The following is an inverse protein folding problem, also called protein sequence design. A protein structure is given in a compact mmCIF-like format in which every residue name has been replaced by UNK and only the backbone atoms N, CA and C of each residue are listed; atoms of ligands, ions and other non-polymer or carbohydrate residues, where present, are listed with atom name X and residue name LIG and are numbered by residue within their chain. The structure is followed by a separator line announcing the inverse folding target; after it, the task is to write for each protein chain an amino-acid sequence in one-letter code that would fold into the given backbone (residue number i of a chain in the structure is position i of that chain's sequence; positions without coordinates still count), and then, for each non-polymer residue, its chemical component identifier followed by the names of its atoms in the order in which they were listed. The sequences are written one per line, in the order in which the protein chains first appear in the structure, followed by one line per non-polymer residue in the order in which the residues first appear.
data_IF_960865473840
#
_entry.id   IF_960865473840
#
_cell.length_a   1.000
_cell.length_b   1.000
_cell.length_c   1.000
_cell.angle_alpha   90.00
_cell.angle_beta   90.00
_cell.angle_gamma   90.00
#
_symmetry.space_group_name_H-M   'P 1'
#
loop_
_entity.id
_entity.type
_entity.pdbx_description
1 polymer ?
#
# COMPACT_ATOMS: atom_id res chain seq x y z
N UNK A 1 -3.94 11.96 5.12
CA UNK A 1 -3.18 10.71 4.86
C UNK A 1 -4.03 10.28 5.64
N UNK A 2 -4.74 8.47 4.80
CA UNK A 2 -5.28 7.59 5.43
C UNK A 2 -3.48 6.81 5.59
N UNK A 3 -3.76 5.81 6.30
CA UNK A 3 -2.86 4.41 6.85
C UNK A 3 -3.64 3.61 6.29
N UNK A 4 -3.39 2.56 5.56
CA UNK A 4 -3.94 1.25 4.95
C UNK A 4 -3.11 -0.07 5.05
N UNK A 5 -3.48 -1.15 5.24
CA UNK A 5 -2.93 -2.26 5.14
C UNK A 5 -3.25 -3.13 3.84
N UNK A 6 -2.72 -3.57 3.09
CA UNK A 6 -2.76 -4.41 2.16
C UNK A 6 -2.57 -5.65 2.45
N UNK A 7 -3.11 -6.94 2.15
CA UNK A 7 -2.58 -8.30 2.24
C UNK A 7 -3.41 -9.11 1.95
N UNK A 8 -3.15 -10.10 1.35
CA UNK A 8 -3.71 -11.49 0.96
C UNK A 8 -4.66 -11.71 1.88
N UNK A 9 -5.97 -11.75 1.78
CA UNK A 9 -7.21 -12.84 2.20
C UNK A 9 -7.07 -14.16 2.22
N UNK A 10 -8.09 -14.70 3.12
CA UNK A 10 -8.43 -16.34 3.31
C UNK A 10 -9.06 -16.24 1.59
N UNK A 11 -9.73 -15.93 0.46
CA UNK A 11 -9.72 -16.02 -0.74
C UNK A 11 -8.60 -15.68 -1.46
N UNK A 12 -6.86 -15.88 -0.86
CA UNK A 12 -6.42 -15.53 -1.75
C UNK A 12 -5.47 -14.37 -2.50
N UNK A 13 -7.22 -13.05 -2.71
CA UNK A 13 -7.34 -12.16 -3.10
C UNK A 13 -6.49 -10.72 -2.22
N UNK A 14 -5.79 -9.78 -2.54
CA UNK A 14 -5.40 -8.83 -2.08
C UNK A 14 -6.68 -7.85 -1.77
N UNK A 15 -6.73 -7.65 -0.35
CA UNK A 15 -7.60 -6.53 0.36
C UNK A 15 -7.17 -5.60 0.97
N UNK A 16 -7.75 -4.19 1.00
CA UNK A 16 -7.14 -3.07 1.86
C UNK A 16 -8.42 -2.64 2.86
N UNK A 17 -7.42 -2.82 3.72
CA UNK A 17 -8.27 -1.98 5.14
C UNK A 17 -7.40 -0.66 5.57
N UNK A 18 -8.47 0.52 5.87
CA UNK A 18 -7.91 1.51 6.27
C UNK A 18 -8.25 1.35 8.13
N UNK A 19 -6.67 2.27 8.33
CA UNK A 19 -6.33 2.05 9.54
C UNK A 19 -5.88 3.48 10.16
N UNK A 20 -5.58 3.78 11.23
CA UNK A 20 -5.28 4.65 12.22
C UNK A 20 -4.86 4.35 13.76
N UNK A 21 -3.58 5.04 13.80
CA UNK A 21 -3.55 5.43 15.10
C UNK A 21 -4.26 4.75 16.38
N UNK A 22 -5.60 5.13 15.88
CA UNK A 22 -6.31 4.64 17.53
C UNK A 22 -6.39 3.62 17.34
N UNK A 23 -6.83 2.78 16.30
CA UNK A 23 -7.25 1.82 16.00
C UNK A 23 -5.66 0.91 15.89
N UNK A 24 -4.58 0.90 15.66
CA UNK A 24 -3.43 0.42 15.61
C UNK A 24 -2.48 1.29 15.51
N UNK A 25 -2.26 1.57 17.37
CA UNK A 25 -1.17 2.10 17.88
C UNK A 25 0.18 1.72 17.74
N UNK A 26 0.50 0.47 17.14
CA UNK A 26 1.59 -0.09 17.33
C UNK A 26 2.46 0.67 15.86
N UNK A 27 1.65 0.89 15.81
CA UNK A 27 1.96 2.18 14.23
C UNK A 27 2.80 3.65 14.29
N UNK A 28 2.82 3.89 15.95
CA UNK A 28 3.48 4.84 16.26
C UNK A 28 4.67 4.51 16.68
N UNK A 29 4.93 3.19 16.65
CA UNK A 29 6.24 2.60 17.18
C UNK A 29 7.43 2.59 16.13
N UNK A 30 8.74 2.79 16.36
CA UNK A 30 10.02 2.76 15.37
C UNK A 30 10.21 1.41 14.84
N UNK A 31 10.29 1.95 13.46
CA UNK A 31 10.06 0.57 12.45
C UNK A 31 11.44 0.05 11.68
N UNK A 32 12.23 -0.93 12.24
CA UNK A 32 13.36 -1.05 12.27
C UNK A 32 13.77 -1.08 10.23
N UNK A 33 14.60 -0.74 9.92
CA UNK A 33 14.88 -0.54 8.36
C UNK A 33 16.10 -0.76 7.97
N UNK A 34 16.16 -1.69 6.82
CA UNK A 34 17.64 -1.66 6.46
C UNK A 34 17.69 -0.70 4.81
N UNK A 35 16.28 -0.71 4.15
CA UNK A 35 16.40 -0.10 2.90
C UNK A 35 15.18 0.93 2.36
N UNK A 36 15.79 1.79 2.60
CA UNK A 36 14.62 3.06 1.77
C UNK A 36 15.08 2.97 0.23
N UNK A 37 13.99 3.69 -0.33
CA UNK A 37 13.85 3.49 -2.01
C UNK A 37 13.12 4.98 -2.53
N UNK A 38 13.41 6.29 -2.94
CA UNK A 38 12.65 6.84 -3.72
C UNK A 38 12.52 6.47 -5.30
N UNK A 39 11.51 6.66 -5.62
CA UNK A 39 10.84 6.17 -7.04
C UNK A 39 10.25 7.22 -7.56
N UNK A 40 10.16 7.76 -8.57
CA UNK A 40 9.34 8.43 -9.61
C UNK A 40 8.74 7.93 -11.23
N UNK A 41 7.39 8.10 -11.51
CA UNK A 41 6.86 7.57 -12.42
C UNK A 41 6.22 8.52 -13.49
N UNK A 42 6.39 8.08 -15.08
CA UNK A 42 5.81 9.22 -15.44
C UNK A 42 4.25 8.58 -15.29
N UNK A 43 2.87 9.97 -15.98
CA UNK A 43 1.65 9.69 -15.80
C UNK A 43 1.64 8.30 -16.99
N UNK A 44 0.45 8.10 -16.58
CA UNK A 44 -0.07 6.59 -17.40
C UNK A 44 0.58 5.09 -16.88
N UNK A 45 2.04 4.81 -16.56
CA UNK A 45 2.66 4.26 -15.98
C UNK A 45 1.66 3.18 -15.68
N UNK A 46 1.63 1.70 -15.98
CA UNK A 46 0.61 0.51 -15.94
C UNK A 46 1.56 -0.53 -15.24
N UNK A 47 1.05 -0.90 -14.48
CA UNK A 47 1.93 -2.46 -14.06
C UNK A 47 0.42 -3.73 -13.77
N UNK A 48 0.42 -4.53 -14.32
CA UNK A 48 -0.38 -5.74 -14.64
C UNK A 48 -0.08 -6.48 -13.00
N UNK A 49 -1.66 -7.13 -12.92
CA UNK A 49 -1.55 -7.93 -12.19
C UNK A 49 -0.63 -8.84 -11.39
N UNK A 50 -0.56 -8.42 -10.25
CA UNK A 50 0.93 -9.01 -9.57
C UNK A 50 0.66 -8.88 -8.13
N UNK A 51 1.38 -9.80 -7.08
CA UNK A 51 1.04 -9.20 -5.65
C UNK A 51 2.71 -8.88 -5.17
N UNK A 52 2.40 -7.98 -4.30
CA UNK A 52 3.30 -7.30 -3.89
C UNK A 52 5.01 -8.60 -3.83
N UNK A 53 6.10 -7.51 -4.47
CA UNK A 53 7.08 -8.23 -4.30
C UNK A 53 7.60 -8.90 -2.76
N UNK A 54 7.22 -7.82 -1.78
CA UNK A 54 7.68 -7.98 -0.08
C UNK A 54 6.86 -6.95 0.62
N UNK A 55 6.78 -7.75 1.80
CA UNK A 55 6.30 -6.85 2.88
C UNK A 55 6.80 -5.15 2.78
N UNK A 56 6.31 -4.15 2.88
CA UNK A 56 7.14 -2.76 2.64
C UNK A 56 5.95 -1.80 3.34
N UNK A 57 6.25 -0.58 3.22
CA UNK A 57 5.51 0.94 3.28
C UNK A 57 6.08 1.33 2.21
N UNK A 58 4.74 1.85 1.00
CA UNK A 58 4.84 2.61 0.28
C UNK A 58 4.33 3.88 0.48
N UNK A 59 4.61 4.95 0.68
CA UNK A 59 4.17 6.47 0.90
C UNK A 59 3.92 7.21 -0.21
N UNK A 60 3.29 8.00 -0.95
CA UNK A 60 2.69 8.57 -2.02
C UNK A 60 3.51 9.95 -1.53
N UNK A 61 4.30 10.73 -1.68
CA UNK A 61 4.69 12.12 -1.94
C UNK A 61 4.20 13.35 -2.57
N UNK A 62 3.58 12.74 -4.17
CA UNK A 62 3.26 13.63 -4.87
C UNK A 62 2.71 12.56 -5.93
N UNK A 63 1.79 13.12 -6.73
CA UNK A 63 1.00 12.66 -7.87
C UNK A 63 -0.38 11.77 -7.39
N UNK A 64 -0.29 10.87 -8.13
CA UNK A 64 -1.32 9.76 -7.66
C UNK A 64 -1.26 8.44 -8.22
N UNK A 65 -1.69 7.05 -7.41
CA UNK A 65 -1.78 5.88 -8.21
C UNK A 65 -3.36 5.91 -7.69
N UNK A 66 -3.34 4.60 -8.42
CA UNK A 66 -4.66 3.46 -8.84
C UNK A 66 -4.45 2.40 -8.57
N UNK A 67 -5.50 1.83 -7.49
CA UNK A 67 -4.82 0.44 -7.52
C UNK A 67 -6.19 -0.37 -7.35
N UNK A 68 -6.58 -0.92 -8.48
CA UNK A 68 -7.76 -2.19 -8.81
C UNK A 68 -7.13 -3.08 -7.87
N UNK A 69 -8.32 -4.05 -7.38
CA UNK A 69 -8.30 -5.65 -6.29
C UNK A 69 -9.12 -6.10 -7.47
N UNK A 70 -9.24 -7.76 -7.13
CA UNK A 70 -9.36 -8.43 -7.77
C UNK A 70 -11.11 -8.54 -7.63
N UNK A 71 -11.17 -8.06 -6.59
CA UNK A 71 -12.83 -7.89 -6.16
C UNK A 71 -13.66 -6.80 -7.47
N UNK A 72 -13.12 -6.11 -8.16
CA UNK A 72 -13.41 -5.36 -9.03
C UNK A 72 -13.33 -3.66 -8.49
N UNK A 73 -13.38 -3.64 -6.66
CA UNK A 73 -12.86 -2.28 -6.44
C UNK A 73 -11.57 -1.50 -6.75
N UNK A 74 -11.56 -0.27 -6.87
CA UNK A 74 -10.71 0.51 -7.46
C UNK A 74 -10.74 1.77 -5.91
N UNK A 75 -9.17 1.71 -5.75
CA UNK A 75 -8.54 2.50 -4.70
C UNK A 75 -7.59 3.34 -5.13
N UNK A 76 -7.96 5.14 -4.66
CA UNK A 76 -7.16 5.92 -5.43
C UNK A 76 -6.17 6.52 -4.16
N UNK A 77 -4.70 6.65 -4.43
CA UNK A 77 -4.08 7.20 -3.59
C UNK A 77 -3.44 8.44 -3.46
N UNK A 78 -3.11 9.48 -2.93
CA UNK A 78 -2.43 10.42 -3.06
C UNK A 78 -1.06 11.07 -2.04
N UNK A 79 -0.98 11.99 -2.54
CA UNK A 79 0.26 12.28 -1.41
C UNK A 79 -0.44 12.80 0.34
N UNK A 80 0.85 12.21 1.20
CA UNK A 80 0.90 11.54 2.20
C UNK A 80 0.20 9.93 3.18
N UNK A 81 -0.47 9.32 1.77
CA UNK A 81 -1.01 8.24 2.26
C UNK A 81 -0.07 7.53 2.33
N UNK A 82 -0.16 6.68 3.50
CA UNK A 82 0.78 5.08 3.75
C UNK A 82 0.25 3.95 3.30
N UNK A 83 0.77 3.18 2.96
CA UNK A 83 0.19 1.62 2.50
C UNK A 83 1.60 0.81 3.43
N UNK A 84 0.94 -0.05 4.26
CA UNK A 84 1.76 -1.05 4.57
C UNK A 84 1.16 -2.30 3.84
N UNK A 85 2.14 -2.30 2.55
CA UNK A 85 2.00 -3.43 1.59
C UNK A 85 2.62 -4.63 1.93
N UNK A 86 1.62 -5.71 1.51
CA UNK A 86 1.98 -7.24 2.45
C UNK A 86 1.18 -8.18 2.03
N UNK A 87 0.38 -8.03 0.61
CA UNK A 87 0.16 -9.04 -0.08
C UNK A 87 0.49 -10.00 -1.14
N UNK A 88 1.68 -10.48 0.14
CA UNK A 88 2.76 -11.34 -1.02
C UNK A 88 2.60 -12.39 -2.10
N UNK A 89 1.42 -12.87 -1.94
CA UNK A 89 0.61 -14.26 -2.46
C UNK A 89 -0.59 -14.34 -3.20
#
# INVERSE_FOLDING_TARGET
MGIYRMYTGDDGQTHIEETSLATHPELAEAVKTTTITFRENEPGRFIDWHPAPRRQYVICLSGQIEIGLGDGSTHLFGPGDARLVEDTT
#
